data_IF_583618649264
#
_entry.id   IF_583618649264
#
_cell.length_a   1.000
_cell.length_b   1.000
_cell.length_c   1.000
_cell.angle_alpha   90.00
_cell.angle_beta   90.00
_cell.angle_gamma   90.00
#
_symmetry.space_group_name_H-M   'P 1'
#
loop_
_entity.id
_entity.type
_entity.pdbx_description
1 polymer ?
#
# COMPACT_ATOMS: atom_id res chain seq x y z
N UNK A 1 34.03 20.53 24.08
CA UNK A 1 32.99 20.70 22.92
C UNK A 1 33.05 19.13 22.31
N UNK A 2 32.08 18.50 22.53
CA UNK A 2 32.64 16.97 21.85
C UNK A 2 31.67 16.91 20.89
N UNK A 3 31.91 16.35 19.23
CA UNK A 3 31.00 16.12 18.26
C UNK A 3 30.58 14.33 18.76
N UNK A 4 28.81 14.62 18.87
CA UNK A 4 28.79 13.12 18.54
C UNK A 4 28.82 12.58 17.29
N UNK A 5 29.48 12.09 16.68
CA UNK A 5 29.76 11.37 15.71
C UNK A 5 28.94 10.12 15.30
N UNK A 6 27.45 10.51 13.86
CA UNK A 6 26.64 10.08 14.11
C UNK A 6 26.48 8.72 14.06
N UNK A 7 25.06 8.13 14.25
CA UNK A 7 24.58 6.61 14.65
C UNK A 7 24.56 6.38 13.41
N UNK A 8 25.32 6.39 12.58
CA UNK A 8 25.18 5.21 11.23
C UNK A 8 24.15 4.23 11.62
N UNK A 9 23.11 4.13 11.52
CA UNK A 9 21.43 3.53 11.64
C UNK A 9 22.19 2.17 9.77
N UNK A 10 22.63 1.41 10.49
CA UNK A 10 22.96 0.58 9.30
C UNK A 10 21.69 -0.04 9.04
N UNK A 11 20.58 0.63 8.41
CA UNK A 11 19.41 0.10 7.66
C UNK A 11 19.46 -1.19 6.75
N UNK A 12 19.90 -2.75 7.51
CA UNK A 12 19.12 -3.32 6.74
C UNK A 12 18.54 -3.86 5.56
N UNK A 13 18.95 -3.29 4.50
CA UNK A 13 18.07 -3.81 3.04
C UNK A 13 16.82 -4.95 3.81
N UNK A 14 15.59 -4.93 3.65
CA UNK A 14 14.45 -5.91 3.90
C UNK A 14 15.18 -6.62 2.48
N UNK A 15 14.32 -7.97 2.89
CA UNK A 15 14.86 -8.86 1.83
C UNK A 15 13.55 -8.37 0.01
N UNK A 16 13.23 -7.83 0.51
CA UNK A 16 12.22 -7.29 -0.67
C UNK A 16 12.84 -6.33 -1.26
N UNK A 17 13.90 -5.05 -0.61
CA UNK A 17 14.57 -4.51 -0.93
C UNK A 17 16.23 -4.72 -1.72
N UNK A 18 16.56 -6.38 -1.14
CA UNK A 18 17.49 -6.53 -1.36
C UNK A 18 17.17 -7.76 -2.94
N UNK A 19 16.01 -7.63 -2.99
CA UNK A 19 15.69 -8.49 -4.21
C UNK A 19 15.26 -7.48 -5.56
N UNK A 20 14.97 -6.42 -5.24
CA UNK A 20 14.66 -5.08 -6.25
C UNK A 20 15.84 -4.56 -6.49
N UNK A 21 16.85 -4.33 -5.76
CA UNK A 21 18.14 -4.10 -5.99
C UNK A 21 18.77 -4.87 -6.92
N UNK A 22 18.79 -6.39 -6.84
CA UNK A 22 19.31 -7.32 -7.43
C UNK A 22 18.75 -6.87 -9.17
N UNK A 23 17.38 -6.71 -9.20
CA UNK A 23 16.52 -6.54 -10.66
C UNK A 23 17.33 -5.66 -10.99
N UNK A 24 17.62 -4.19 -10.44
CA UNK A 24 18.15 -2.93 -11.36
C UNK A 24 19.33 -3.00 -11.79
N UNK A 25 20.06 -4.43 -11.78
CA UNK A 25 21.31 -4.80 -12.52
C UNK A 25 20.98 -4.96 -13.82
N UNK A 26 19.78 -5.10 -14.30
CA UNK A 26 19.35 -5.40 -15.69
C UNK A 26 18.65 -4.12 -16.29
N UNK A 27 18.86 -3.44 -17.06
CA UNK A 27 17.68 -2.74 -17.93
C UNK A 27 16.90 -3.01 -18.36
N UNK A 28 15.73 -2.79 -18.11
CA UNK A 28 14.62 -3.47 -18.24
C UNK A 28 13.85 -2.13 -19.33
N UNK A 29 13.03 -3.29 -20.37
CA UNK A 29 12.42 -1.92 -21.35
C UNK A 29 10.91 -1.29 -20.32
N UNK A 30 10.70 0.04 -20.58
CA UNK A 30 9.78 0.94 -19.88
C UNK A 30 8.24 -0.51 -19.91
N UNK A 31 8.26 -0.93 -20.91
CA UNK A 31 7.14 -1.95 -20.80
C UNK A 31 6.79 -2.79 -19.67
N UNK A 32 8.64 -3.28 -19.59
CA UNK A 32 8.09 -4.22 -18.79
C UNK A 32 8.33 -4.14 -17.30
N UNK A 33 8.74 -2.72 -17.23
CA UNK A 33 8.54 -2.22 -15.74
C UNK A 33 7.15 -1.70 -15.37
N UNK A 34 6.04 -1.65 -16.19
CA UNK A 34 4.85 -1.30 -16.24
C UNK A 34 3.77 -2.66 -15.84
N UNK A 35 4.65 -3.36 -16.29
CA UNK A 35 4.20 -5.05 -16.16
C UNK A 35 4.38 -5.31 -14.45
N UNK A 36 5.71 -5.23 -13.67
CA UNK A 36 6.26 -5.38 -12.86
C UNK A 36 5.29 -4.76 -11.77
N UNK A 37 4.52 -3.30 -12.02
CA UNK A 37 4.00 -2.66 -11.37
C UNK A 37 2.37 -2.97 -11.34
N UNK A 38 1.47 -3.43 -12.31
CA UNK A 38 0.68 -4.82 -12.45
C UNK A 38 0.55 -5.25 -11.86
N UNK A 39 1.25 -6.28 -11.84
CA UNK A 39 1.71 -7.34 -11.39
C UNK A 39 1.44 -7.18 -9.34
N UNK A 40 2.41 -6.26 -8.58
CA UNK A 40 2.63 -5.91 -7.16
C UNK A 40 0.89 -5.25 -7.58
N UNK A 41 0.45 -4.31 -8.19
CA UNK A 41 -0.65 -4.04 -7.72
C UNK A 41 -2.05 -4.97 -7.75
N UNK A 42 -1.75 -5.74 -9.07
CA UNK A 42 -2.63 -7.04 -8.67
C UNK A 42 -2.69 -7.78 -7.48
N UNK A 43 -1.39 -7.90 -6.77
CA UNK A 43 -0.94 -9.05 -5.64
C UNK A 43 -1.86 -8.12 -4.60
N UNK A 44 -1.46 -6.97 -4.49
CA UNK A 44 -2.30 -6.35 -3.18
C UNK A 44 -3.58 -6.40 -3.45
N UNK A 45 -3.93 -6.19 -4.82
CA UNK A 45 -5.67 -6.03 -4.75
C UNK A 45 -5.91 -7.12 -4.42
N UNK A 46 -6.05 -8.30 -4.83
CA UNK A 46 -6.37 -9.65 -4.55
C UNK A 46 -6.29 -9.55 -3.62
N UNK A 47 -5.35 -9.42 -2.68
CA UNK A 47 -5.43 -9.45 -1.16
C UNK A 47 -6.07 -8.79 -0.52
N UNK A 48 -6.76 -7.30 -0.56
CA UNK A 48 -7.46 -6.44 -0.48
C UNK A 48 -8.98 -7.00 -0.03
N UNK A 49 -8.94 -7.71 -1.71
CA UNK A 49 -10.02 -7.74 -1.74
C UNK A 49 -10.63 -9.24 -0.87
N UNK A 50 -10.30 -10.27 -0.40
CA UNK A 50 -9.99 -11.28 0.42
C UNK A 50 -10.06 -10.90 1.90
N UNK A 51 -9.19 -9.60 2.25
CA UNK A 51 -9.98 -9.39 3.17
C UNK A 51 -11.10 -8.63 3.69
N UNK A 52 -11.49 -7.72 2.53
CA UNK A 52 -13.11 -7.24 2.48
C UNK A 52 -14.18 -8.49 2.46
N UNK A 53 -13.98 -9.04 1.59
CA UNK A 53 -14.68 -10.82 2.13
C UNK A 53 -14.99 -11.48 3.72
N UNK A 54 -13.44 -11.38 3.51
CA UNK A 54 -13.67 -11.72 5.80
C UNK A 54 -14.21 -10.89 6.56
N UNK A 55 -14.19 -9.49 5.96
CA UNK A 55 -14.89 -8.81 6.91
C UNK A 55 -16.14 -8.37 6.89
N UNK A 56 -16.67 -8.56 5.47
CA UNK A 56 -17.84 -8.47 4.98
C UNK A 56 -18.91 -9.80 5.80
N UNK A 57 -17.94 -10.77 5.98
CA UNK A 57 -18.38 -12.31 6.88
C UNK A 57 -18.83 -12.01 8.23
N UNK A 58 -17.67 -11.48 8.26
CA UNK A 58 -17.73 -11.57 10.30
C UNK A 58 -18.64 -10.06 10.26
N UNK A 59 -18.60 -9.12 10.27
CA UNK A 59 -19.64 -8.16 10.08
C UNK A 59 -20.92 -8.49 10.14
N UNK A 60 -21.25 -9.64 9.24
CA UNK A 60 -22.44 -9.75 8.83
C UNK A 60 -23.05 -9.07 8.09
N UNK A 61 -22.38 -8.01 7.02
CA UNK A 61 -22.64 -6.94 6.47
C UNK A 61 -23.72 -7.59 5.28
N UNK A 62 -24.40 -6.42 5.21
CA UNK A 62 -26.02 -6.69 3.56
C UNK A 62 -25.45 -5.47 3.19
N UNK A 63 -26.95 -5.67 2.43
CA UNK A 63 -27.20 -4.54 1.15
C UNK A 63 -27.54 -3.40 2.08
N UNK A 64 -28.13 -3.47 3.17
CA UNK A 64 -28.47 -2.63 4.46
C UNK A 64 -27.23 -1.81 4.97
N UNK A 65 -26.19 -2.36 5.06
CA UNK A 65 -24.93 -1.90 5.24
C UNK A 65 -24.13 -0.77 4.80
N UNK A 66 -24.65 -1.51 2.70
CA UNK A 66 -23.91 -0.59 1.69
C UNK A 66 -24.91 0.83 2.06
N UNK A 67 -26.24 0.79 1.95
CA UNK A 67 -27.53 1.66 1.75
C UNK A 67 -26.64 2.78 3.26
N UNK A 68 -26.14 2.38 4.38
CA UNK A 68 -25.98 3.25 5.47
C UNK A 68 -24.65 4.26 5.49
N UNK A 69 -23.64 3.59 4.61
CA UNK A 69 -22.37 3.81 4.24
C UNK A 69 -22.34 5.17 3.17
N UNK A 70 -23.80 4.30 2.20
CA UNK A 70 -23.73 5.59 0.80
C UNK A 70 -24.15 6.98 1.54
N UNK A 71 -25.08 6.57 2.83
CA UNK A 71 -26.04 8.17 3.38
C UNK A 71 -25.17 9.00 4.71
N UNK A 72 -23.88 8.20 4.89
CA UNK A 72 -23.20 8.38 5.97
C UNK A 72 -21.95 9.32 5.69
N UNK A 73 -21.89 10.46 6.49
CA UNK A 73 -21.07 11.64 6.41
C UNK A 73 -19.26 11.60 6.78
N UNK A 74 -18.62 10.52 6.52
CA UNK A 74 -17.48 9.93 6.62
C UNK A 74 -16.78 10.22 5.95
N UNK A 75 -16.95 11.37 5.16
CA UNK A 75 -15.86 11.80 3.96
C UNK A 75 -14.61 13.21 5.32
N UNK A 76 -13.76 13.32 5.12
CA UNK A 76 -13.21 14.58 5.68
C UNK A 76 -13.25 15.50 5.43
N UNK A 77 -13.95 16.82 6.73
CA UNK A 77 -14.80 17.98 6.27
C UNK A 77 -13.84 18.67 5.56
N UNK A 78 -14.50 19.30 4.68
CA UNK A 78 -13.76 20.26 3.81
C UNK A 78 -13.44 21.77 4.48
N UNK A 79 -11.66 21.90 4.50
CA UNK A 79 -11.69 23.46 5.39
C UNK A 79 -11.02 23.95 4.51
N UNK A 80 -12.42 25.17 3.48
CA UNK A 80 -11.41 25.96 2.36
C UNK A 80 -10.30 26.67 2.88
N UNK A 81 -9.46 26.94 2.11
CA UNK A 81 -8.30 27.87 2.62
C UNK A 81 -8.96 29.26 2.19
N UNK A 82 -8.72 30.03 3.06
CA UNK A 82 -8.85 31.67 3.07
C UNK A 82 -7.93 32.18 2.77
#
# INVERSE_FOLDING_TARGET
>A
MTLNKGDMVTTKLTNLQLELIQTFSYTLPDEQMIEIRQLLAKYFLDKADAEMDRLWQENAWDENTIDEWAKGHDRTPYKPQA
#
